data_IF_651588005190
#
_entry.id   IF_651588005190
#
_cell.length_a   1.000
_cell.length_b   1.000
_cell.length_c   1.000
_cell.angle_alpha   90.00
_cell.angle_beta   90.00
_cell.angle_gamma   90.00
#
_symmetry.space_group_name_H-M   'P 1'
#
loop_
_entity.id
_entity.type
_entity.pdbx_description
1 polymer ?
#
# COMPACT_ATOMS: atom_id res chain seq x y z
N UNK A 1 57.65 -1.48 -23.48
CA UNK A 1 56.86 -0.36 -23.54
C UNK A 1 55.65 -0.41 -23.24
N UNK A 2 54.73 -0.02 -23.04
CA UNK A 2 53.11 -0.07 -22.74
C UNK A 2 52.61 -1.13 -22.62
N UNK A 3 52.11 -1.73 -21.02
CA UNK A 3 51.20 -2.58 -21.18
C UNK A 3 49.90 -1.65 -21.46
N UNK A 4 48.75 -1.91 -22.19
CA UNK A 4 47.20 -1.41 -22.16
C UNK A 4 46.11 -2.32 -21.71
N UNK A 5 46.29 -2.64 -19.97
CA UNK A 5 45.05 -3.34 -19.30
C UNK A 5 44.26 -2.86 -19.63
N UNK A 6 42.96 -2.42 -20.54
CA UNK A 6 41.64 -2.15 -20.91
C UNK A 6 40.86 -2.21 -19.30
N UNK A 7 41.51 -1.33 -18.94
CA UNK A 7 40.06 -0.89 -17.28
C UNK A 7 38.89 -1.14 -18.11
N UNK A 8 38.00 -2.28 -18.03
CA UNK A 8 36.32 -2.83 -18.24
C UNK A 8 36.13 -1.75 -17.29
N UNK A 9 35.67 -0.46 -18.04
CA UNK A 9 34.96 0.69 -17.69
C UNK A 9 33.12 0.47 -18.44
N UNK A 10 33.53 -0.61 -18.44
CA UNK A 10 31.49 -1.28 -19.04
C UNK A 10 31.14 -2.02 -18.49
N UNK A 11 31.11 -2.26 -17.10
CA UNK A 11 30.31 -3.02 -16.50
C UNK A 11 28.89 -2.35 -16.18
N UNK A 12 28.12 -3.24 -17.37
CA UNK A 12 26.60 -2.72 -17.34
C UNK A 12 26.03 -2.20 -16.05
N UNK A 13 25.97 -0.88 -15.83
CA UNK A 13 25.23 -0.51 -14.63
C UNK A 13 24.63 -1.28 -14.30
N UNK A 14 24.72 -2.30 -13.55
CA UNK A 14 23.44 -2.70 -12.89
C UNK A 14 22.07 -2.28 -11.96
N UNK A 15 20.88 -2.52 -12.80
CA UNK A 15 20.02 -2.00 -12.36
C UNK A 15 18.59 -2.51 -11.38
N UNK A 16 19.04 -2.67 -9.87
CA UNK A 16 17.40 -2.74 -9.22
C UNK A 16 16.22 -2.22 -9.23
N UNK A 17 15.50 -3.23 -8.70
CA UNK A 17 13.96 -2.35 -8.74
C UNK A 17 13.24 -3.03 -7.24
N UNK A 18 12.99 -2.38 -6.34
CA UNK A 18 12.14 -2.44 -5.20
C UNK A 18 11.12 -2.52 -5.31
N UNK A 19 10.09 -3.76 -5.69
CA UNK A 19 8.94 -3.90 -5.87
C UNK A 19 8.32 -3.96 -4.55
N UNK A 20 9.05 -4.34 -3.38
CA UNK A 20 7.95 -4.94 -2.53
C UNK A 20 7.55 -3.24 -1.51
N UNK A 21 6.57 -3.28 -0.41
CA UNK A 21 6.30 -1.86 -0.04
C UNK A 21 7.21 -1.53 1.08
N UNK A 22 8.17 -0.69 0.73
CA UNK A 22 8.52 0.15 1.94
C UNK A 22 8.51 1.57 2.36
N UNK A 23 9.15 1.73 3.21
CA UNK A 23 8.77 2.85 4.37
C UNK A 23 9.29 4.14 3.65
N UNK A 24 9.20 5.56 3.17
CA UNK A 24 9.42 6.35 2.28
C UNK A 24 10.75 6.97 3.07
N UNK A 25 11.97 7.04 1.46
CA UNK A 25 13.08 7.17 1.95
C UNK A 25 13.69 6.09 2.11
N UNK A 26 13.28 5.16 2.13
CA UNK A 26 14.44 4.01 1.96
C UNK A 26 14.87 3.55 0.37
N UNK A 27 14.32 3.56 -0.73
CA UNK A 27 14.94 3.99 -1.65
C UNK A 27 16.27 5.13 -2.01
N UNK A 28 15.84 6.10 -1.28
CA UNK A 28 17.05 7.05 -0.97
C UNK A 28 18.14 6.32 -0.11
N UNK A 29 18.09 6.29 0.89
CA UNK A 29 19.45 5.39 1.43
C UNK A 29 20.01 4.16 0.80
N UNK A 30 18.92 3.68 0.25
CA UNK A 30 19.79 2.01 -0.45
C UNK A 30 20.70 2.68 -1.79
N UNK A 31 19.79 3.79 -2.72
CA UNK A 31 20.78 4.13 -3.30
C UNK A 31 21.92 5.17 -3.22
N UNK A 32 22.24 5.96 -1.54
CA UNK A 32 23.11 5.89 -1.14
C UNK A 32 24.40 5.29 -0.66
N UNK A 33 24.00 3.90 -0.22
CA UNK A 33 24.14 3.14 0.28
C UNK A 33 25.35 2.22 -0.77
N UNK A 34 24.62 2.11 -2.48
CA UNK A 34 24.86 1.59 -3.51
C UNK A 34 25.62 2.46 -4.95
N UNK A 35 25.83 3.03 -4.58
CA UNK A 35 26.01 4.62 -5.74
C UNK A 35 26.61 3.57 -7.16
N UNK A 36 27.00 2.72 -7.22
CA UNK A 36 27.71 1.73 -8.62
C UNK A 36 26.31 1.09 -8.87
N UNK A 37 25.20 0.86 -8.26
CA UNK A 37 24.02 0.47 -8.94
C UNK A 37 22.89 1.79 -8.99
N UNK A 38 21.97 1.43 -9.94
CA UNK A 38 20.65 2.20 -9.88
C UNK A 38 19.63 1.37 -9.22
N UNK A 39 19.16 2.34 -8.32
CA UNK A 39 17.93 1.75 -7.47
C UNK A 39 16.71 2.42 -7.65
N UNK A 40 15.31 1.84 -8.09
CA UNK A 40 14.64 2.58 -8.46
C UNK A 40 13.59 1.75 -7.44
N UNK A 41 12.46 2.65 -7.07
CA UNK A 41 11.41 2.19 -6.74
C UNK A 41 10.43 2.15 -8.00
N UNK A 42 9.07 0.78 -7.68
CA UNK A 42 8.35 0.17 -8.36
C UNK A 42 6.95 -0.38 -7.62
N UNK A 43 6.33 0.89 -7.12
CA UNK A 43 5.31 -0.20 -5.92
C UNK A 43 4.21 -0.98 -6.89
N UNK A 44 4.30 -1.65 -6.25
CA UNK A 44 2.77 -3.07 -7.19
C UNK A 44 1.66 -2.78 -6.38
N UNK A 45 0.55 -2.83 -7.39
CA UNK A 45 -0.70 -2.10 -6.73
C UNK A 45 -1.87 -3.60 -6.94
N UNK A 46 -1.13 -4.63 -6.80
CA UNK A 46 -2.06 -5.72 -6.60
C UNK A 46 -3.00 -6.67 -5.59
N UNK A 47 -4.54 -7.23 -6.06
CA UNK A 47 -5.21 -7.18 -5.04
C UNK A 47 -5.10 -9.14 -4.72
N UNK A 48 -5.18 -9.51 -3.55
CA UNK A 48 -4.81 -11.04 -3.37
C UNK A 48 -5.73 -11.89 -4.36
N UNK A 49 -6.79 -11.26 -4.71
CA UNK A 49 -7.71 -12.21 -5.31
C UNK A 49 -7.74 -12.41 -6.89
N UNK A 50 -6.80 -11.12 -7.05
CA UNK A 50 -6.34 -10.72 -8.86
C UNK A 50 -4.97 -10.50 -9.45
N UNK A 51 -4.29 -11.51 -8.38
CA UNK A 51 -3.08 -10.44 -8.37
C UNK A 51 -1.93 -11.19 -9.81
N UNK A 52 -2.76 -12.59 -10.58
CA UNK A 52 -2.54 -12.85 -11.91
C UNK A 52 -2.68 -11.60 -12.65
N UNK A 53 -3.64 -11.62 -12.87
CA UNK A 53 -4.50 -10.39 -13.73
C UNK A 53 -3.93 -8.71 -13.72
N UNK A 54 -3.81 -8.32 -12.65
CA UNK A 54 -3.52 -7.12 -11.77
C UNK A 54 -2.47 -6.74 -12.39
N UNK A 55 -1.09 -7.96 -11.76
CA UNK A 55 0.66 -7.89 -12.87
C UNK A 55 -0.01 -8.04 -14.47
N UNK A 56 -0.58 -8.60 -15.47
CA UNK A 56 -0.47 -8.30 -16.55
C UNK A 56 -1.52 -7.57 -17.25
N UNK A 57 -2.51 -6.86 -16.45
CA UNK A 57 -3.58 -5.75 -17.06
C UNK A 57 -3.17 -4.65 -15.95
N UNK A 58 -2.17 -3.79 -15.09
CA UNK A 58 -2.37 -2.99 -14.16
C UNK A 58 -2.90 -1.78 -14.21
N UNK A 59 -3.97 -1.07 -13.53
CA UNK A 59 -4.44 0.14 -13.58
C UNK A 59 -3.64 1.82 -13.85
N UNK A 60 -1.79 1.87 -12.76
CA UNK A 60 -0.74 2.49 -12.89
C UNK A 60 0.55 1.70 -12.74
N UNK A 61 0.98 2.29 -13.57
CA UNK A 61 2.83 2.28 -13.31
C UNK A 61 3.03 3.26 -12.98
N UNK A 62 3.44 3.15 -11.07
CA UNK A 62 5.03 4.33 -10.66
C UNK A 62 5.99 3.89 -10.96
N UNK A 63 7.45 4.63 -11.13
CA UNK A 63 8.54 4.73 -10.89
C UNK A 63 8.85 5.78 -10.22
N UNK A 64 9.27 5.47 -8.80
CA UNK A 64 10.18 6.24 -7.91
C UNK A 64 11.80 6.32 -8.34
N UNK A 65 12.44 7.55 -8.87
CA UNK A 65 13.63 7.87 -8.75
C UNK A 65 14.17 8.18 -7.25
N UNK A 66 15.58 7.69 -6.56
CA UNK A 66 16.11 8.14 -5.71
C UNK A 66 16.64 9.74 -5.78
N UNK A 67 17.24 10.31 -7.58
CA UNK A 67 17.57 11.73 -7.85
C UNK A 67 17.59 12.01 -8.89
N UNK A 68 16.79 13.02 -9.60
CA UNK A 68 16.21 13.41 -10.87
C UNK A 68 17.11 13.75 -12.05
N UNK A 69 18.81 13.15 -11.43
CA UNK A 69 20.15 12.76 -12.57
C UNK A 69 19.07 12.14 -14.28
N UNK A 70 19.98 12.72 -14.67
CA UNK A 70 19.71 11.77 -16.22
C UNK A 70 19.92 10.24 -16.19
N UNK A 71 20.61 9.88 -15.57
CA UNK A 71 20.88 8.61 -15.47
C UNK A 71 19.63 7.96 -14.94
N UNK A 72 19.08 8.30 -13.55
CA UNK A 72 17.88 8.01 -12.94
C UNK A 72 16.41 7.71 -13.74
N UNK A 73 16.53 9.05 -14.76
CA UNK A 73 15.61 9.43 -15.89
C UNK A 73 15.56 8.39 -16.75
N UNK A 74 16.27 8.31 -17.09
CA UNK A 74 16.86 6.81 -18.30
C UNK A 74 16.77 5.75 -17.88
N UNK A 75 17.21 5.26 -17.31
CA UNK A 75 16.52 3.97 -16.12
C UNK A 75 14.67 3.78 -15.94
N UNK A 76 14.75 4.67 -15.62
CA UNK A 76 12.96 4.63 -15.42
C UNK A 76 12.77 4.39 -16.32
N UNK A 77 12.67 5.41 -17.64
CA UNK A 77 11.55 5.08 -18.98
C UNK A 77 12.43 4.11 -19.36
N UNK A 78 13.27 2.97 -19.29
CA UNK A 78 13.70 1.67 -19.88
C UNK A 78 12.55 1.08 -18.99
N UNK A 79 12.45 0.97 -17.73
CA UNK A 79 11.71 -0.10 -16.53
C UNK A 79 10.53 0.24 -17.25
N UNK A 80 9.56 1.55 -17.30
CA UNK A 80 8.50 1.93 -17.82
C UNK A 80 8.24 1.24 -19.02
N UNK A 81 9.34 0.92 -20.05
CA UNK A 81 9.00 0.28 -21.80
C UNK A 81 8.44 -0.88 -21.79
N UNK A 82 9.57 -1.84 -20.41
CA UNK A 82 9.28 -2.86 -20.49
C UNK A 82 8.07 -3.89 -19.41
N UNK A 83 7.67 -3.31 -18.34
CA UNK A 83 6.18 -3.29 -17.87
C UNK A 83 5.30 -3.25 -18.79
N UNK A 84 3.38 -3.81 -18.65
CA UNK A 84 2.65 -3.99 -19.27
C UNK A 84 2.14 -2.52 -19.47
N UNK A 85 1.29 -1.89 -19.96
CA UNK A 85 0.96 -0.82 -20.22
C UNK A 85 -0.09 -0.60 -19.38
N UNK A 86 -0.44 0.46 -19.04
CA UNK A 86 -0.79 0.66 -17.86
C UNK A 86 -2.00 2.38 -18.30
N UNK A 87 -3.20 2.57 -17.75
CA UNK A 87 -3.97 4.28 -18.23
C UNK A 87 -3.16 4.82 -17.79
N UNK A 88 -2.41 4.96 -16.51
CA UNK A 88 -1.51 5.68 -16.07
C UNK A 88 -0.10 5.36 -15.65
N UNK A 89 0.70 5.94 -16.53
CA UNK A 89 2.02 6.09 -15.80
C UNK A 89 2.97 7.03 -15.77
N UNK A 90 3.53 7.25 -14.43
CA UNK A 90 4.27 8.51 -13.90
C UNK A 90 5.61 7.85 -13.16
N UNK A 91 6.90 8.80 -13.55
CA UNK A 91 8.28 8.98 -13.04
C UNK A 91 8.01 10.11 -11.93
N UNK A 92 8.17 9.80 -10.39
CA UNK A 92 8.36 11.07 -9.71
C UNK A 92 9.12 10.53 -8.70
N UNK A 93 9.96 11.32 -7.56
CA UNK A 93 10.78 10.86 -6.71
C UNK A 93 10.33 9.42 -5.94
N UNK A 94 11.20 8.79 -5.20
CA UNK A 94 11.10 7.43 -4.60
C UNK A 94 10.26 7.53 -3.69
N UNK A 95 10.75 8.66 -2.49
CA UNK A 95 9.98 9.06 -1.25
C UNK A 95 8.26 8.91 -1.66
N UNK A 96 8.02 9.99 -3.09
CA UNK A 96 6.98 9.87 -2.95
C UNK A 96 6.07 8.75 -3.41
N UNK A 97 6.51 7.89 -4.28
CA UNK A 97 6.01 6.73 -5.06
C UNK A 97 5.61 5.82 -3.74
N UNK A 98 6.53 5.88 -2.98
CA UNK A 98 6.43 5.08 -1.59
C UNK A 98 5.23 5.30 -0.65
N UNK A 99 5.25 6.85 -0.62
CA UNK A 99 4.13 6.93 -0.02
C UNK A 99 2.72 6.53 -0.64
N UNK A 100 2.53 6.41 -2.23
CA UNK A 100 1.49 6.28 -3.02
C UNK A 100 1.09 4.92 -2.77
N UNK A 101 1.78 3.80 -2.19
CA UNK A 101 1.12 2.58 -1.60
C UNK A 101 0.47 2.59 -0.35
N UNK A 102 1.60 3.07 0.50
CA UNK A 102 0.35 3.12 2.00
C UNK A 102 -0.70 4.00 1.48
N UNK A 103 -0.56 5.12 0.97
CA UNK A 103 -2.27 6.21 1.10
C UNK A 103 -3.10 5.44 0.01
N UNK A 104 -2.74 4.75 -0.91
CA UNK A 104 -3.56 3.74 -1.38
C UNK A 104 -4.03 3.11 -0.44
N UNK A 105 -3.86 2.29 0.40
CA UNK A 105 -3.96 1.23 0.87
C UNK A 105 -4.75 1.35 2.29
N UNK A 106 -3.91 2.29 2.94
CA UNK A 106 -4.99 2.97 4.50
C UNK A 106 -5.95 3.60 3.47
N UNK A 107 -6.18 4.08 3.14
CA UNK A 107 -7.84 4.69 2.28
C UNK A 107 -8.63 3.56 1.81
N UNK A 108 -8.38 2.84 1.63
CA UNK A 108 -9.26 1.31 1.49
C UNK A 108 -9.47 0.83 2.56
N UNK A 109 -8.52 0.71 3.45
CA UNK A 109 -8.37 0.33 4.61
C UNK A 109 -9.89 1.21 5.74
N UNK A 110 -9.30 2.50 5.79
CA UNK A 110 -10.29 3.57 6.08
C UNK A 110 -12.04 3.18 5.87
N UNK A 111 -11.56 3.00 4.44
CA UNK A 111 -12.94 3.10 3.84
C UNK A 111 -14.19 1.99 3.92
N UNK A 112 -13.23 0.88 4.11
CA UNK A 112 -13.20 -0.48 4.25
C UNK A 112 -14.19 -0.75 6.47
N UNK A 113 -13.57 0.45 7.13
CA UNK A 113 -13.83 0.44 8.78
C UNK A 113 -15.19 1.24 8.16
N UNK A 114 -15.58 2.17 7.52
CA UNK A 114 -16.42 3.43 7.83
C UNK A 114 -17.92 2.23 6.98
N UNK A 115 -17.29 1.54 6.01
CA UNK A 115 -18.96 0.90 5.67
C UNK A 115 -19.25 -0.29 6.63
N UNK A 116 -18.49 -0.72 7.44
CA UNK A 116 -18.83 -1.73 8.56
C UNK A 116 -19.30 -0.75 9.63
N UNK A 117 -19.34 0.55 9.82
CA UNK A 117 -20.16 1.41 10.71
C UNK A 117 -21.23 1.66 10.32
N UNK A 118 -21.04 2.07 8.64
CA UNK A 118 -22.37 2.34 8.50
C UNK A 118 -23.45 1.11 8.42
N UNK A 119 -22.90 -0.33 7.93
CA UNK A 119 -23.49 -1.66 8.08
C UNK A 119 -24.27 -1.70 9.58
N UNK A 120 -23.40 -1.23 10.36
CA UNK A 120 -24.24 -1.40 11.99
C UNK A 120 -25.05 -0.34 12.21
N UNK A 121 -25.20 1.05 11.42
CA UNK A 121 -26.08 2.03 11.36
C UNK A 121 -27.37 1.60 10.69
N UNK A 122 -27.31 0.99 9.49
CA UNK A 122 -28.38 0.43 8.80
C UNK A 122 -29.05 -0.47 9.73
N UNK A 123 -28.48 -1.76 10.29
CA UNK A 123 -29.24 -2.35 10.55
C UNK A 123 -29.63 -2.09 12.07
N UNK A 124 -29.24 -1.18 12.91
CA UNK A 124 -29.58 -0.62 14.07
C UNK A 124 -31.00 0.11 13.99
N UNK A 125 -31.02 0.55 12.36
CA UNK A 125 -32.27 1.58 12.14
C UNK A 125 -33.36 0.19 11.69
N UNK A 126 -33.15 -1.25 11.79
CA UNK A 126 -34.02 -2.26 11.04
C UNK A 126 -34.25 -2.09 9.50
N UNK A 127 -32.96 -1.44 8.99
CA UNK A 127 -32.80 -0.53 7.09
C UNK A 127 -31.96 -2.07 6.79
N UNK A 128 -32.22 -1.41 5.46
CA UNK A 128 -31.38 -2.50 3.88
C UNK A 128 -29.82 -1.81 4.20
N UNK A 129 -28.74 -1.89 4.41
CA UNK A 129 -27.19 -1.73 4.14
C UNK A 129 -27.32 -1.89 2.74
N UNK A 130 -28.39 -3.14 2.51
CA UNK A 130 -27.25 -3.18 0.98
C UNK A 130 -28.19 -1.96 -0.48
N UNK A 131 -29.66 -1.50 0.07
CA UNK A 131 -30.07 -0.25 -0.42
C UNK A 131 -29.47 0.63 0.02
N UNK A 132 -28.36 0.69 0.95
CA UNK A 132 -27.69 1.93 1.10
C UNK A 132 -26.02 2.31 0.33
N UNK A 133 -25.54 1.17 0.32
CA UNK A 133 -24.48 0.75 -0.42
C UNK A 133 -24.84 0.85 -1.68
N UNK A 134 -25.50 0.32 -2.39
CA UNK A 134 -25.91 0.72 -4.14
C UNK A 134 -26.31 1.70 -4.33
N UNK A 135 -26.85 2.72 -3.58
CA UNK A 135 -27.42 4.11 -3.49
C UNK A 135 -26.04 5.20 -3.38
N UNK A 136 -24.91 4.93 -2.43
CA UNK A 136 -23.79 5.61 -2.33
C UNK A 136 -23.03 5.11 -3.02
N UNK A 137 -22.91 4.15 -3.50
CA UNK A 137 -22.03 3.51 -4.73
C UNK A 137 -22.51 4.49 -6.36
N UNK A 138 -23.47 4.64 -6.12
CA UNK A 138 -23.89 5.53 -7.82
C UNK A 138 -22.97 6.95 -7.60
N UNK A 139 -22.73 7.19 -6.39
CA UNK A 139 -21.57 8.47 -6.30
C UNK A 139 -20.45 8.17 -6.80
N UNK A 140 -19.94 8.85 -8.48
CA UNK A 140 -18.84 8.60 -8.82
C UNK A 140 -17.80 9.01 -8.29
N UNK A 141 -17.88 10.13 -7.15
CA UNK A 141 -16.64 10.62 -6.32
C UNK A 141 -16.18 9.49 -4.82
N UNK A 142 -17.03 9.19 -4.67
CA UNK A 142 -17.07 7.65 -4.00
C UNK A 142 -16.27 6.17 -4.20
N UNK A 143 -15.93 6.25 -5.56
CA UNK A 143 -15.63 5.42 -6.71
C UNK A 143 -16.09 3.80 -6.52
N UNK A 144 -15.87 2.76 -7.35
CA UNK A 144 -16.83 2.03 -7.14
C UNK A 144 -16.62 0.67 -6.63
N UNK A 145 -15.26 0.23 -5.87
CA UNK A 145 -15.20 -0.70 -4.65
C UNK A 145 -15.01 -0.43 -3.66
N UNK A 146 -14.90 -1.47 -2.55
CA UNK A 146 -14.98 -1.81 -1.19
C UNK A 146 -16.32 -1.19 -0.21
N UNK A 147 -17.87 -1.90 -1.34
CA UNK A 147 -19.29 -1.41 -0.92
C UNK A 147 -19.32 -2.62 0.09
N UNK A 148 -18.87 -3.75 0.36
CA UNK A 148 -19.06 -4.31 1.12
C UNK A 148 -18.60 -4.42 2.54
N UNK A 149 -19.75 -4.40 3.19
CA UNK A 149 -19.34 -4.91 4.67
C UNK A 149 -18.54 -6.15 5.31
N UNK A 150 -19.30 -6.98 4.47
CA UNK A 150 -19.24 -8.42 4.87
C UNK A 150 -18.51 -9.22 3.40
N UNK A 151 -17.37 -9.50 3.61
CA UNK A 151 -16.26 -10.25 2.57
C UNK A 151 -15.74 -11.07 2.95
N UNK A 152 -15.47 -12.49 2.35
CA UNK A 152 -14.83 -13.57 2.74
C UNK A 152 -15.29 -13.87 3.85
N UNK A 153 -16.77 -14.07 4.38
CA UNK A 153 -16.92 -14.27 5.41
C UNK A 153 -17.15 -14.14 6.70
N UNK A 154 -16.75 -12.46 6.81
CA UNK A 154 -16.82 -11.80 7.93
C UNK A 154 -16.48 -10.55 7.75
N UNK A 155 -16.23 -9.62 8.15
CA UNK A 155 -16.16 -8.19 8.90
C UNK A 155 -14.74 -7.57 9.01
N UNK A 156 -14.55 -6.30 8.53
CA UNK A 156 -13.20 -5.44 8.65
C UNK A 156 -12.21 -5.71 7.19
N UNK A 157 -11.51 -4.59 7.37
CA UNK A 157 -10.17 -4.43 6.13
C UNK A 157 -9.08 -5.95 6.84
N UNK A 158 -9.41 -7.20 6.31
CA UNK A 158 -8.65 -8.30 6.76
C UNK A 158 -7.41 -8.38 5.57
N UNK A 159 -6.43 -9.42 5.69
CA UNK A 159 -5.41 -9.69 4.45
C UNK A 159 -4.45 -8.73 5.05
N UNK A 160 -3.25 -9.68 4.35
CA UNK A 160 -1.85 -9.06 4.61
C UNK A 160 -1.29 -7.55 4.61
N UNK A 161 -1.66 -7.14 3.26
CA UNK A 161 -1.70 -5.84 3.28
C UNK A 161 -1.77 -5.13 3.68
N UNK A 162 -3.11 -4.91 4.19
CA UNK A 162 -4.17 -3.44 4.71
C UNK A 162 -3.91 -3.95 6.21
N UNK A 163 -3.40 -5.08 6.92
CA UNK A 163 -3.12 -4.35 8.35
C UNK A 163 -1.65 -4.29 8.31
N UNK A 164 -0.90 -4.73 7.60
CA UNK A 164 0.56 -4.32 7.29
C UNK A 164 1.00 -3.05 7.26
N UNK A 165 0.24 -2.68 6.33
CA UNK A 165 0.50 -1.52 5.40
C UNK A 165 -0.18 -0.16 6.63
N UNK A 166 -0.94 -0.34 6.83
CA UNK A 166 -1.87 0.51 8.18
C UNK A 166 -1.26 0.38 9.27
N UNK A 167 -0.80 -0.37 9.83
CA UNK A 167 0.10 -0.37 11.04
C UNK A 167 1.69 0.18 11.00
N UNK A 168 2.11 -0.18 9.83
CA UNK A 168 3.73 0.27 9.12
C UNK A 168 3.24 1.94 8.95
N UNK A 169 2.39 2.63 8.47
CA UNK A 169 2.02 3.77 7.83
C UNK A 169 1.52 4.87 9.29
N UNK A 170 0.72 4.04 10.35
CA UNK A 170 0.64 4.62 11.61
C UNK A 170 1.48 5.00 12.51
N UNK A 171 3.01 3.92 12.92
CA UNK A 171 4.04 4.20 13.34
C UNK A 171 4.78 4.98 12.64
N UNK A 172 5.02 5.19 11.23
CA UNK A 172 5.77 5.86 10.17
C UNK A 172 5.33 7.76 10.91
N UNK A 173 3.94 7.65 10.73
CA UNK A 173 3.23 9.09 10.89
C UNK A 173 3.47 9.42 11.69
N UNK A 174 3.50 8.85 13.17
CA UNK A 174 3.97 9.20 14.78
C UNK A 174 5.28 9.25 14.91
N UNK A 175 5.67 8.87 14.42
CA UNK A 175 7.65 9.15 13.94
C UNK A 175 7.37 10.56 13.50
N UNK A 176 7.23 11.06 12.52
CA UNK A 176 7.52 11.78 11.73
C UNK A 176 6.95 13.58 11.75
N UNK A 177 5.60 12.92 12.22
CA UNK A 177 4.79 13.97 12.69
C UNK A 177 3.59 14.27 13.72
N UNK A 178 4.27 15.62 14.01
CA UNK A 178 4.13 15.83 15.78
C UNK A 178 2.46 16.64 15.69
N UNK A 179 1.09 15.12 15.76
CA UNK A 179 -0.09 15.82 15.63
C UNK A 179 -0.57 14.53 16.41
N UNK A 180 -1.11 15.38 17.87
CA UNK A 180 -1.94 14.27 18.75
C UNK A 180 -3.43 13.53 18.01
N UNK A 181 -3.94 14.43 17.43
CA UNK A 181 -5.27 14.29 16.99
C UNK A 181 -5.48 13.23 15.82
N UNK A 182 -4.56 13.23 14.76
CA UNK A 182 -4.45 12.85 13.63
C UNK A 182 -3.63 11.22 14.07
N UNK A 183 -2.61 10.97 14.95
CA UNK A 183 -2.44 9.89 15.57
C UNK A 183 -3.68 9.26 16.38
N UNK A 184 -4.87 9.99 17.16
CA UNK A 184 -5.62 9.47 18.10
C UNK A 184 -6.56 8.74 16.52
N UNK A 185 -6.68 9.49 15.79
CA UNK A 185 -7.75 8.90 14.60
C UNK A 185 -7.27 7.52 13.89
N UNK A 186 -6.07 7.36 14.15
CA UNK A 186 -5.49 6.35 13.66
C UNK A 186 -5.14 5.10 13.91
N UNK A 187 -5.34 5.33 15.78
CA UNK A 187 -5.44 4.74 16.71
C UNK A 187 -6.72 4.11 16.75
N UNK A 188 -7.66 5.13 16.71
CA UNK A 188 -9.10 4.48 16.38
C UNK A 188 -9.87 3.72 15.47
N UNK A 189 -8.99 3.90 14.40
CA UNK A 189 -9.72 2.96 13.05
C UNK A 189 -8.56 1.81 13.39
N UNK A 190 -7.29 1.84 13.99
CA UNK A 190 -6.58 -0.15 14.23
C UNK A 190 -7.53 -0.95 15.26
N UNK A 191 -7.83 0.04 16.14
CA UNK A 191 -9.00 -0.46 17.15
C UNK A 191 -10.41 -1.03 16.56
N UNK A 192 -11.10 -0.40 16.07
CA UNK A 192 -12.16 -0.80 15.07
C UNK A 192 -12.08 -1.63 14.36
N UNK A 193 -11.01 -1.75 13.76
CA UNK A 193 -10.56 -3.18 12.80
C UNK A 193 -10.19 -3.95 13.47
N UNK A 194 -9.60 -4.32 14.74
CA UNK A 194 -9.37 -5.18 15.44
C UNK A 194 -10.34 -6.17 15.77
N UNK A 195 -11.34 -4.74 16.60
CA UNK A 195 -12.85 -5.32 17.22
C UNK A 195 -13.43 -6.53 16.30
N UNK A 196 -13.36 -5.54 14.68
CA UNK A 196 -14.33 -6.00 13.27
C UNK A 196 -14.07 -7.71 12.94
N UNK A 197 -12.56 -7.43 13.08
CA UNK A 197 -11.72 -9.15 12.50
C UNK A 197 -11.72 -10.03 13.38
N UNK A 198 -11.62 -9.62 14.74
CA UNK A 198 -11.86 -10.43 15.84
C UNK A 198 -13.16 -10.84 15.93
N UNK A 199 -14.05 -9.92 15.97
CA UNK A 199 -15.56 -10.47 16.28
C UNK A 199 -16.25 -11.14 15.17
N UNK A 200 -15.26 -11.03 14.06
CA UNK A 200 -16.29 -12.14 12.68
C UNK A 200 -15.08 -13.63 12.63
N UNK A 201 -13.73 -13.60 13.05
CA UNK A 201 -13.26 -14.73 13.22
C UNK A 201 -12.04 -14.45 12.47
N UNK A 202 -11.87 -13.33 11.70
CA UNK A 202 -10.45 -13.01 10.90
C UNK A 202 -9.37 -12.86 11.06
N UNK A 203 -8.38 -12.83 10.89
CA UNK A 203 -7.02 -12.33 11.01
C UNK A 203 -6.27 -12.80 12.06
N UNK A 204 -6.84 -13.48 13.32
CA UNK A 204 -6.73 -13.50 14.72
C UNK A 204 -5.02 -13.50 14.96
N UNK A 205 -4.11 -14.00 14.32
CA UNK A 205 -2.93 -15.20 13.93
C UNK A 205 -1.96 -13.43 13.61
N UNK A 206 -2.88 -13.13 12.26
CA UNK A 206 -2.62 -11.91 11.51
C UNK A 206 -2.02 -10.76 12.99
N UNK A 207 -2.81 -10.09 12.98
CA UNK A 207 -3.04 -9.45 13.91
C UNK A 207 -2.50 -9.44 15.61
N UNK A 208 -1.82 -10.72 15.63
CA UNK A 208 -1.28 -11.24 16.68
C UNK A 208 0.49 -10.64 16.54
N UNK A 209 0.60 -11.01 15.38
CA UNK A 209 2.00 -10.52 14.54
C UNK A 209 2.37 -9.14 14.82
N UNK A 210 1.16 -8.53 14.18
CA UNK A 210 1.30 -7.48 13.63
C UNK A 210 1.34 -6.15 15.07
N UNK A 211 0.53 -6.42 15.86
CA UNK A 211 -0.33 -5.61 16.76
C UNK A 211 0.17 -6.39 18.27
N UNK A 212 0.87 -7.23 18.31
CA UNK A 212 1.65 -7.89 19.49
C UNK A 212 0.27 -9.06 20.09
N UNK A 213 0.66 -9.50 21.28
CA UNK A 213 0.00 -10.81 21.94
C UNK A 213 -0.89 -10.20 22.68
N UNK A 214 -0.81 -9.20 22.85
CA UNK A 214 -2.50 -8.43 23.69
C UNK A 214 -4.01 -8.30 22.88
N UNK A 215 -3.70 -8.68 21.92
CA UNK A 215 -5.08 -8.50 20.57
C UNK A 215 -5.61 -10.07 21.04
N UNK A 216 -6.49 -9.66 22.19
CA UNK A 216 -7.34 -11.29 22.50
C UNK A 216 -9.04 -11.12 21.65
N UNK A 217 -9.19 -11.96 21.23
CA UNK A 217 -10.85 -12.00 20.71
C UNK A 217 -11.42 -12.15 22.01
N UNK A 218 -12.38 -11.47 22.53
CA UNK A 218 -13.76 -11.30 23.17
C UNK A 218 -14.48 -12.68 22.83
N UNK A 219 -14.16 -13.81 23.68
CA UNK A 219 -15.62 -15.09 23.63
C UNK A 219 -16.40 -14.15 24.23
N UNK A 220 -17.50 -14.69 23.06
CA UNK A 220 -18.88 -14.57 23.34
C UNK A 220 -19.37 -15.56 24.24
#
# INVERSE_FOLDING_TARGET
MSGTTRRSSDLARACSVIKSTVLPGTTEAMQKAHPRIIILNSPEFLTEANARRDVAKPMRNIIGVPSDSPRHRRAARLLLRILPRAPFEKIMRARDAELVKYGGNCLLYIKTLFINILYDAAEGLGGSFAEVAEAMAADARLGKSHWKAIFDGGRGAGGHCFIKDFAAFSSFYSRVVKDPAGRALLRAAEKKNIALLLGSGKDAELLRGVYGAKVRSKKK
#
